data_IF_829510562468
#
_entry.id   IF_829510562468
#
_cell.length_a   1.000
_cell.length_b   1.000
_cell.length_c   1.000
_cell.angle_alpha   90.00
_cell.angle_beta   90.00
_cell.angle_gamma   90.00
#
_symmetry.space_group_name_H-M   'P 1'
#
loop_
_entity.id
_entity.type
_entity.pdbx_description
1 polymer ?
#
# COMPACT_ATOMS: atom_id res chain seq x y z
N UNK A 1 -8.19 12.89 3.20
CA UNK A 1 -9.68 12.44 2.98
C UNK A 1 -9.83 12.04 1.13
N UNK A 2 -9.85 12.95 0.95
CA UNK A 2 -9.44 13.01 -0.85
C UNK A 2 -8.96 12.42 -1.39
N UNK A 3 -7.61 11.65 -1.11
CA UNK A 3 -6.98 10.50 -1.71
C UNK A 3 -7.14 9.09 -1.30
N UNK A 4 -7.79 8.71 0.17
CA UNK A 4 -8.66 8.03 0.24
C UNK A 4 -9.81 7.45 -0.61
N UNK A 5 -10.57 8.40 -0.83
CA UNK A 5 -11.29 8.51 -1.78
C UNK A 5 -11.53 8.18 -3.11
N UNK A 6 -10.18 8.58 -3.93
CA UNK A 6 -9.99 8.32 -5.05
C UNK A 6 -9.36 6.84 -5.31
N UNK A 7 -8.59 6.66 -4.11
CA UNK A 7 -7.94 4.98 -4.19
C UNK A 7 -9.02 4.20 -3.77
N UNK A 8 -9.89 4.32 -3.11
CA UNK A 8 -11.34 3.71 -2.48
C UNK A 8 -11.97 3.87 -4.29
N UNK A 9 -11.96 4.83 -5.69
CA UNK A 9 -12.88 4.43 -6.82
C UNK A 9 -12.06 3.80 -7.41
N UNK A 10 -10.44 4.28 -7.35
CA UNK A 10 -9.78 3.67 -8.71
C UNK A 10 -9.43 1.99 -8.29
N UNK A 11 -9.46 1.43 -6.96
CA UNK A 11 -9.54 0.28 -6.63
C UNK A 11 -10.16 -0.58 -6.62
N UNK A 12 -11.74 -0.16 -6.50
CA UNK A 12 -12.74 -0.77 -6.27
C UNK A 12 -12.87 -1.29 -4.98
N UNK A 13 -12.15 -0.97 -3.54
CA UNK A 13 -12.12 -1.20 -2.85
C UNK A 13 -12.71 -0.76 -1.73
N UNK A 14 -13.16 -0.86 -0.65
CA UNK A 14 -13.85 -0.29 0.66
C UNK A 14 -12.87 -0.12 1.17
N UNK A 15 -11.58 -0.32 1.26
CA UNK A 15 -10.43 0.59 1.28
C UNK A 15 -9.72 0.69 2.77
N UNK A 16 -10.61 0.65 4.13
CA UNK A 16 -10.16 1.23 5.19
C UNK A 16 -9.09 0.87 5.76
N UNK A 17 -9.42 -0.91 5.52
CA UNK A 17 -8.55 -1.86 5.98
C UNK A 17 -7.11 -1.80 5.31
N UNK A 18 -6.92 -1.99 4.02
CA UNK A 18 -5.91 -1.81 3.10
C UNK A 18 -5.00 -0.44 3.52
N UNK A 19 -5.64 0.47 3.15
CA UNK A 19 -4.96 1.79 3.27
C UNK A 19 -4.69 2.00 4.96
N UNK A 20 -5.31 1.37 6.51
CA UNK A 20 -5.01 1.39 7.29
C UNK A 20 -2.87 0.28 7.55
N UNK A 21 -3.44 -0.63 6.70
CA UNK A 21 -2.08 -2.01 6.46
C UNK A 21 -1.06 -1.01 5.51
N UNK A 22 -1.34 -0.61 4.39
CA UNK A 22 -0.13 0.19 3.80
C UNK A 22 0.55 1.87 4.34
N UNK A 23 -0.60 2.26 5.46
CA UNK A 23 -0.58 3.21 6.41
C UNK A 23 0.92 2.79 7.37
N UNK A 24 0.60 1.58 8.14
CA UNK A 24 1.81 0.66 8.82
C UNK A 24 3.26 0.05 8.63
N UNK A 25 2.67 -0.23 6.73
CA UNK A 25 3.73 -0.67 6.34
C UNK A 25 4.65 0.01 5.70
N UNK A 26 4.53 1.50 5.56
CA UNK A 26 5.14 3.54 5.29
C UNK A 26 5.80 3.66 6.82
N UNK A 27 4.96 3.30 7.86
CA UNK A 27 5.80 3.61 9.33
C UNK A 27 6.78 2.88 9.53
N UNK A 28 6.46 1.48 9.33
CA UNK A 28 7.80 0.52 9.39
C UNK A 28 8.76 0.65 8.52
N UNK A 29 8.59 0.96 7.19
CA UNK A 29 9.89 1.22 6.21
C UNK A 29 10.42 3.05 6.45
N UNK A 30 10.06 3.47 7.45
CA UNK A 30 10.21 5.13 7.23
C UNK A 30 10.24 5.89 6.61
N UNK A 31 8.76 5.90 5.93
CA UNK A 31 8.61 6.39 4.68
C UNK A 31 7.52 7.81 5.31
N UNK A 32 7.81 8.98 4.81
CA UNK A 32 7.03 10.26 5.54
C UNK A 32 5.88 9.88 4.85
N UNK A 33 5.06 10.53 5.92
CA UNK A 33 3.72 10.94 6.00
C UNK A 33 3.41 11.87 4.43
N UNK A 34 3.89 12.82 3.75
CA UNK A 34 3.46 13.41 2.72
C UNK A 34 3.56 12.57 1.67
N UNK A 35 4.61 11.53 1.57
CA UNK A 35 4.21 10.46 0.32
C UNK A 35 3.64 8.99 0.47
N UNK A 36 2.41 9.34 1.33
CA UNK A 36 1.10 8.99 1.37
C UNK A 36 0.65 8.87 0.22
N UNK A 37 0.04 9.84 -0.30
CA UNK A 37 -0.62 9.74 -1.89
C UNK A 37 0.21 9.15 -2.96
N UNK A 38 1.68 9.03 -2.62
CA UNK A 38 2.61 8.40 -4.01
C UNK A 38 2.54 7.07 -3.18
N UNK A 39 2.47 6.17 -2.28
CA UNK A 39 2.72 4.75 -2.20
C UNK A 39 0.92 4.57 -2.04
N UNK A 40 -0.33 5.35 -1.95
CA UNK A 40 -1.29 4.72 -2.32
C UNK A 40 -1.16 4.56 -3.65
N UNK A 41 -0.91 5.66 -4.69
CA UNK A 41 -1.27 5.28 -5.88
C UNK A 41 -0.51 4.59 -6.73
N UNK A 42 0.54 3.88 -6.15
CA UNK A 42 1.87 2.88 -6.50
C UNK A 42 0.82 1.29 -6.17
N UNK A 43 0.59 1.32 -5.31
CA UNK A 43 -0.23 0.05 -4.72
C UNK A 43 -1.57 -0.08 -5.53
N UNK A 44 -2.35 1.03 -5.74
CA UNK A 44 -3.34 0.92 -6.87
C UNK A 44 -3.09 0.82 -8.53
N UNK A 45 -1.65 0.88 -8.88
CA UNK A 45 -1.52 0.96 -10.04
C UNK A 45 -0.67 -0.43 -9.98
N UNK A 46 -0.17 -1.13 -9.25
CA UNK A 46 0.24 -2.48 -8.77
C UNK A 46 -0.94 -3.20 -8.52
N UNK A 47 -1.72 -3.17 -8.18
CA UNK A 47 -3.54 -4.09 -8.60
C UNK A 47 -3.86 -3.95 -9.49
N UNK A 48 -3.64 -2.93 -10.32
CA UNK A 48 -4.78 -3.38 -12.07
C UNK A 48 -3.68 -3.84 -12.72
N UNK A 49 -2.01 -3.41 -12.57
CA UNK A 49 -1.48 -4.07 -13.83
C UNK A 49 -1.33 -5.62 -13.35
N UNK A 50 -1.33 -5.99 -11.58
CA UNK A 50 -0.99 -7.98 -11.78
C UNK A 50 -2.58 -8.00 -11.86
N UNK A 51 -3.93 -7.66 -11.74
CA UNK A 51 -5.28 -7.99 -11.38
C UNK A 51 -4.99 -8.33 -10.03
N UNK A 52 -4.15 -8.11 -9.09
CA UNK A 52 -4.61 -8.71 -8.09
C UNK A 52 -5.27 -7.84 -7.15
N UNK A 53 -6.25 -7.40 -5.96
CA UNK A 53 -7.04 -6.89 -5.22
C UNK A 53 -5.71 -6.77 -4.22
N UNK A 54 -6.07 -4.72 -4.12
CA UNK A 54 -5.46 -4.13 -3.46
C UNK A 54 -5.24 -5.09 -2.04
N UNK A 55 -6.41 -5.46 -1.31
CA UNK A 55 -6.28 -6.31 -0.32
C UNK A 55 -5.55 -7.36 -0.25
N UNK A 56 -5.18 -7.90 -0.81
CA UNK A 56 -4.47 -9.51 -1.02
C UNK A 56 -2.92 -8.34 -0.92
N UNK A 57 -2.91 -7.28 -2.24
CA UNK A 57 -1.46 -6.73 -2.11
C UNK A 57 -0.85 -6.03 -0.42
N UNK A 58 -1.93 -5.74 0.01
CA UNK A 58 -2.11 -5.26 1.48
C UNK A 58 -1.48 -6.18 2.81
N UNK A 59 -2.37 -7.09 2.18
CA UNK A 59 -1.99 -8.61 3.64
C UNK A 59 -0.73 -8.90 3.05
N UNK A 60 0.04 -8.85 1.40
CA UNK A 60 1.06 -9.58 1.46
C UNK A 60 2.38 -8.89 2.08
N UNK A 61 1.91 -7.77 1.54
CA UNK A 61 3.19 -6.55 2.39
C UNK A 61 3.50 -6.32 4.19
N UNK A 62 2.26 -6.72 4.58
CA UNK A 62 2.27 -6.74 5.77
C UNK A 62 3.17 -8.54 6.26
N UNK A 63 3.05 -9.47 5.33
CA UNK A 63 3.42 -10.48 5.92
C UNK A 63 4.72 -11.18 5.52
N UNK A 64 5.11 -9.91 4.33
CA UNK A 64 6.41 -10.34 4.09
C UNK A 64 7.44 -9.16 3.35
N UNK A 65 6.78 -7.65 4.08
CA UNK A 65 7.52 -6.69 4.11
C UNK A 65 8.87 -6.55 5.34
N UNK A 66 8.90 -7.05 6.59
CA UNK A 66 9.43 -6.94 7.21
C UNK A 66 11.27 -8.08 6.94
N UNK A 67 10.36 -9.02 6.10
CA UNK A 67 11.60 -10.32 5.63
C UNK A 67 12.18 -9.32 4.51
N UNK A 68 11.51 -9.28 3.69
CA UNK A 68 12.16 -8.05 2.44
C UNK A 68 12.69 -7.30 2.75
N UNK A 69 12.61 -6.49 3.58
CA UNK A 69 13.50 -5.08 4.09
C UNK A 69 15.23 -5.96 4.56
N UNK A 70 14.64 -6.84 5.67
CA UNK A 70 15.87 -7.50 5.80
C UNK A 70 17.41 -7.90 5.19
N UNK A 71 16.04 -8.24 3.78
CA UNK A 71 16.84 -9.25 2.53
C UNK A 71 17.63 -7.63 1.57
N UNK A 72 16.78 -6.67 2.20
CA UNK A 72 17.94 -5.33 1.53
C UNK A 72 16.43 -4.81 0.26
N UNK A 73 15.47 -5.40 -0.02
CA UNK A 73 14.35 -4.99 -0.78
C UNK A 73 13.62 -3.57 -0.04
N UNK A 74 13.51 -2.53 -0.08
CA UNK A 74 12.50 -1.15 0.59
C UNK A 74 11.58 -0.76 -0.22
N UNK A 75 10.67 -0.20 0.05
CA UNK A 75 9.85 0.53 -0.60
C UNK A 75 10.28 1.74 -1.11
N UNK A 76 10.22 2.14 -2.30
CA UNK A 76 11.09 3.48 -2.67
C UNK A 76 10.27 4.04 -3.87
#
# INVERSE_FOLDING_TARGET
TESFLKFSHITGSEGVQAVQLITRAMGDAGIEADEYQSVLDMVAKAAQASGISVDTLADSITKYGAPMRAMGFEMK
#
